data_IF_596863402290
#
_entry.id   IF_596863402290
#
_cell.length_a   1.000
_cell.length_b   1.000
_cell.length_c   1.000
_cell.angle_alpha   90.00
_cell.angle_beta   90.00
_cell.angle_gamma   90.00
#
_symmetry.space_group_name_H-M   'P 1'
#
loop_
_entity.id
_entity.type
_entity.pdbx_description
1 polymer ?
#
# COMPACT_ATOMS: atom_id res chain seq x y z
N UNK A 1 -11.11 9.21 -33.33
CA UNK A 1 -9.85 9.37 -33.12
C UNK A 1 -9.86 10.24 -31.41
N UNK A 2 -8.61 9.62 -30.92
CA UNK A 2 -8.46 10.44 -29.69
C UNK A 2 -7.85 11.77 -29.37
N UNK A 3 -8.60 12.83 -29.37
CA UNK A 3 -8.04 14.50 -29.63
C UNK A 3 -6.32 14.61 -28.50
N UNK A 4 -6.08 15.04 -28.62
CA UNK A 4 -4.32 15.43 -28.57
C UNK A 4 -4.58 15.92 -26.99
N UNK A 5 -4.70 16.03 -26.15
CA UNK A 5 -4.87 16.45 -24.67
C UNK A 5 -3.24 17.36 -24.73
N UNK A 6 -3.99 18.77 -24.69
CA UNK A 6 -2.57 19.92 -24.90
C UNK A 6 -1.75 19.64 -23.35
N UNK A 7 -0.44 19.40 -23.67
CA UNK A 7 0.38 19.03 -22.30
C UNK A 7 1.36 19.09 -22.72
N UNK A 8 2.61 19.79 -21.84
CA UNK A 8 4.19 20.23 -22.02
C UNK A 8 4.71 19.22 -23.27
N UNK A 9 4.92 20.23 -24.40
CA UNK A 9 5.87 19.19 -25.52
C UNK A 9 6.80 19.06 -25.28
N UNK A 10 8.21 19.39 -24.07
CA UNK A 10 8.55 18.50 -23.46
C UNK A 10 8.53 16.76 -22.82
N UNK A 11 7.36 16.92 -23.09
CA UNK A 11 7.25 15.47 -21.70
C UNK A 11 6.01 15.19 -22.45
N UNK A 12 5.37 15.10 -23.46
CA UNK A 12 4.17 14.31 -24.39
C UNK A 12 4.39 13.13 -24.68
N UNK A 13 6.04 13.09 -25.63
CA UNK A 13 6.47 11.95 -25.66
C UNK A 13 6.65 10.90 -24.42
N UNK A 14 7.37 11.06 -23.54
CA UNK A 14 7.70 10.36 -22.46
C UNK A 14 6.35 10.32 -21.34
N UNK A 15 5.57 11.20 -21.52
CA UNK A 15 3.97 10.37 -21.01
C UNK A 15 3.27 9.53 -21.47
N UNK A 16 3.38 9.37 -22.73
CA UNK A 16 2.60 8.47 -23.88
C UNK A 16 3.55 6.83 -23.09
N UNK A 17 5.00 7.04 -23.07
CA UNK A 17 5.89 5.81 -22.86
C UNK A 17 5.27 5.39 -21.33
N UNK A 18 5.22 6.24 -20.52
CA UNK A 18 5.41 6.09 -18.93
C UNK A 18 3.65 5.41 -18.84
N UNK A 19 2.38 6.07 -19.92
CA UNK A 19 1.49 5.31 -19.78
C UNK A 19 1.67 3.80 -20.42
N UNK A 20 1.84 3.37 -21.60
CA UNK A 20 2.14 1.82 -21.68
C UNK A 20 2.76 1.56 -20.59
N UNK A 21 3.70 1.58 -20.08
CA UNK A 21 4.47 1.12 -18.77
C UNK A 21 3.74 0.82 -17.60
N UNK A 22 2.64 1.93 -16.94
CA UNK A 22 1.72 1.54 -16.24
C UNK A 22 0.57 1.06 -16.28
N UNK A 23 0.42 0.94 -17.85
CA UNK A 23 -1.09 -0.14 -17.99
C UNK A 23 -0.48 -1.42 -17.86
N UNK A 24 0.42 -2.11 -18.56
CA UNK A 24 1.61 -3.37 -18.55
C UNK A 24 1.82 -3.88 -16.62
N UNK A 25 1.91 -2.48 -16.05
CA UNK A 25 2.55 -3.10 -14.30
C UNK A 25 0.72 -3.18 -13.96
N UNK A 26 -0.27 -2.83 -13.94
CA UNK A 26 -1.60 -2.57 -13.66
C UNK A 26 -2.35 -3.80 -14.01
N UNK A 27 -2.25 -4.94 -15.22
CA UNK A 27 -2.74 -5.65 -15.79
C UNK A 27 -2.05 -6.94 -15.20
N UNK A 28 -0.86 -7.12 -14.34
CA UNK A 28 -0.18 -7.59 -13.56
C UNK A 28 -0.57 -7.52 -12.00
N UNK A 29 -1.11 -6.29 -11.49
CA UNK A 29 -1.28 -6.08 -10.53
C UNK A 29 -2.75 -6.35 -9.89
N UNK A 30 -2.03 -7.51 -9.00
CA UNK A 30 -3.01 -8.22 -8.14
C UNK A 30 -3.66 -7.37 -7.25
N UNK A 31 -5.16 -6.90 -6.86
CA UNK A 31 -6.46 -6.20 -5.88
C UNK A 31 -5.86 -6.16 -4.65
N UNK A 32 -5.33 -4.97 -4.20
CA UNK A 32 -5.29 -4.88 -3.01
C UNK A 32 -6.06 -5.58 -1.84
N UNK A 33 -5.09 -6.21 -1.21
CA UNK A 33 -4.92 -6.72 -0.53
C UNK A 33 -5.32 -6.34 1.05
N UNK A 34 -6.05 -6.77 1.95
CA UNK A 34 -6.30 -6.03 3.47
C UNK A 34 -5.36 -5.89 4.16
N UNK A 35 -3.84 -7.00 4.27
CA UNK A 35 -2.49 -6.75 4.58
C UNK A 35 -2.21 -7.11 3.45
N UNK A 36 -0.58 -6.96 3.42
CA UNK A 36 0.83 -7.57 2.86
C UNK A 36 0.98 -8.74 2.77
N UNK A 37 0.92 -9.00 4.28
CA UNK A 37 1.51 -10.23 4.74
C UNK A 37 0.76 -11.11 5.91
N UNK A 38 0.52 -12.10 5.59
CA UNK A 38 -0.29 -12.96 6.88
C UNK A 38 0.71 -13.44 8.29
N UNK A 39 1.72 -13.39 8.29
CA UNK A 39 2.22 -13.57 9.00
C UNK A 39 2.45 -12.04 10.46
N UNK A 40 2.47 -11.14 9.25
CA UNK A 40 2.45 -9.90 10.43
C UNK A 40 1.19 -9.49 10.35
N UNK A 41 -0.34 -10.05 10.07
CA UNK A 41 -1.70 -10.05 10.39
C UNK A 41 -1.70 -10.87 11.57
N UNK A 42 -1.47 -12.21 11.47
CA UNK A 42 -1.35 -12.93 12.62
C UNK A 42 -0.52 -12.31 14.07
N UNK A 43 0.47 -11.67 13.97
CA UNK A 43 1.32 -11.40 14.69
C UNK A 43 0.48 -9.79 15.64
N UNK A 44 -0.19 -8.72 14.58
CA UNK A 44 -0.69 -7.97 14.98
C UNK A 44 -2.07 -8.40 15.76
N UNK A 45 -2.68 -9.35 15.55
CA UNK A 45 -4.08 -10.42 16.17
C UNK A 45 -3.62 -10.74 17.81
N UNK A 46 -2.28 -11.35 17.47
CA UNK A 46 -1.81 -12.02 18.94
C UNK A 46 -1.01 -11.03 19.85
N UNK A 47 -0.88 -9.32 19.67
CA UNK A 47 -0.60 -8.71 20.62
C UNK A 47 -1.27 -8.45 21.29
N UNK A 48 -0.75 -7.95 23.10
CA UNK A 48 -2.12 -7.92 23.97
C UNK A 48 -2.01 -6.25 24.06
N UNK A 49 -3.27 -6.15 23.91
CA UNK A 49 -3.98 -4.48 24.06
C UNK A 49 -4.24 -3.83 25.64
N UNK A 50 -4.44 -2.71 25.37
CA UNK A 50 -4.77 -2.22 26.76
C UNK A 50 -6.59 -1.54 26.02
N UNK A 51 -6.90 -1.44 27.23
CA UNK A 51 -9.02 -1.44 27.31
C UNK A 51 -9.11 -0.36 25.92
N UNK A 52 -8.46 0.95 25.35
CA UNK A 52 -8.63 1.62 24.06
C UNK A 52 -8.28 0.78 23.21
N UNK A 53 -8.11 -0.82 22.76
CA UNK A 53 -7.50 -1.39 21.59
C UNK A 53 -5.90 -0.99 21.43
N UNK A 54 -5.57 -0.46 21.82
CA UNK A 54 -3.60 0.17 21.37
C UNK A 54 -2.96 -0.73 21.89
N UNK A 55 -2.32 -1.08 21.67
CA UNK A 55 -1.06 -2.09 22.07
C UNK A 55 -0.37 -1.57 23.20
N UNK A 56 -0.67 -2.76 24.33
CA UNK A 56 0.53 -2.04 25.74
C UNK A 56 2.37 -1.84 25.13
N UNK A 57 2.53 -0.88 26.18
CA UNK A 57 3.89 -0.31 25.86
C UNK A 57 4.57 -1.49 26.44
N UNK A 58 5.87 -1.38 26.18
CA UNK A 58 7.13 -2.73 26.48
C UNK A 58 7.06 -2.94 28.25
N UNK A 59 6.63 -1.69 29.31
CA UNK A 59 7.16 -1.26 30.43
C UNK A 59 5.29 -2.13 31.01
N UNK A 60 4.54 -1.75 30.45
CA UNK A 60 3.03 -2.17 30.65
C UNK A 60 2.88 -3.86 30.15
N UNK A 61 3.38 -4.48 29.59
CA UNK A 61 3.62 -5.90 29.16
C UNK A 61 4.52 -6.61 30.09
N UNK A 62 5.51 -5.65 30.64
CA UNK A 62 6.11 -6.59 31.87
C UNK A 62 5.64 -6.52 32.99
N UNK A 63 5.04 -5.13 33.19
CA UNK A 63 3.70 -4.97 34.66
C UNK A 63 2.74 -6.31 34.44
N UNK A 64 2.53 -7.05 33.49
CA UNK A 64 1.49 -7.80 33.36
C UNK A 64 2.03 -9.28 33.36
N UNK A 65 3.39 -9.47 33.28
CA UNK A 65 4.11 -10.80 33.03
C UNK A 65 4.31 -11.19 34.40
#
# INVERSE_FOLDING_TARGET
DEEPLYVNAKQYHRILKRRAARARILQRRKREQPYQHESRHKHAMRRPRGPGGRFLTAEEVKAKE
#
